data_IF_396988433283
#
_entry.id   IF_396988433283
#
_cell.length_a   1.000
_cell.length_b   1.000
_cell.length_c   1.000
_cell.angle_alpha   90.00
_cell.angle_beta   90.00
_cell.angle_gamma   90.00
#
_symmetry.space_group_name_H-M   'P 1'
#
loop_
_entity.id
_entity.type
_entity.pdbx_description
1 polymer ?
#
# COMPACT_ATOMS: atom_id res chain seq x y z
N UNK A 1 -10.78 4.38 -10.50
CA UNK A 1 -10.66 5.68 -9.88
C UNK A 1 -9.34 6.23 -9.92
N UNK A 2 -9.09 7.31 -10.80
CA UNK A 2 -7.51 8.36 -10.50
C UNK A 2 -7.91 9.30 -9.70
N UNK A 3 -7.60 9.58 -8.74
CA UNK A 3 -7.68 11.01 -8.28
C UNK A 3 -6.73 12.05 -9.05
N UNK A 4 -7.67 13.16 -8.93
CA UNK A 4 -6.78 14.10 -9.76
C UNK A 4 -6.51 15.57 -8.78
N UNK A 5 -5.79 14.96 -7.82
CA UNK A 5 -5.21 15.79 -6.49
C UNK A 5 -4.53 15.20 -5.76
N UNK A 6 -3.30 15.44 -5.17
CA UNK A 6 -2.19 14.92 -4.33
C UNK A 6 -2.58 15.17 -2.65
N UNK A 7 -3.00 14.10 -1.75
CA UNK A 7 -3.04 13.89 -0.77
C UNK A 7 -2.19 15.05 -0.18
N UNK A 8 -2.42 15.65 1.41
CA UNK A 8 -1.57 16.84 1.47
C UNK A 8 -0.31 16.45 2.22
N UNK A 9 0.25 15.12 2.63
CA UNK A 9 1.51 14.28 2.93
C UNK A 9 2.05 13.84 1.53
N UNK A 10 1.53 13.87 0.75
CA UNK A 10 2.41 13.38 -0.96
C UNK A 10 2.71 14.84 -1.83
N UNK A 11 1.95 15.93 -1.20
CA UNK A 11 2.24 17.15 -2.09
C UNK A 11 3.37 17.72 -1.24
N UNK A 12 3.78 17.45 0.47
CA UNK A 12 4.74 18.13 1.18
C UNK A 12 6.20 16.54 0.65
N UNK A 13 5.78 15.72 0.50
CA UNK A 13 7.22 14.53 -0.05
C UNK A 13 7.40 15.30 -1.56
N UNK A 14 6.86 15.67 -2.70
CA UNK A 14 7.18 16.16 -3.78
C UNK A 14 7.82 17.69 -3.83
N UNK A 15 7.46 18.32 -2.90
CA UNK A 15 7.80 19.91 -2.62
C UNK A 15 9.45 19.26 -1.87
N UNK A 16 9.65 18.77 -0.68
CA UNK A 16 10.79 18.09 -0.41
C UNK A 16 11.96 17.41 -1.12
N UNK A 17 11.19 17.02 -2.87
CA UNK A 17 12.29 16.14 -3.49
C UNK A 17 12.14 15.10 -3.78
N UNK A 18 11.21 14.09 -2.66
CA UNK A 18 11.14 12.69 -2.92
C UNK A 18 10.48 12.58 -4.24
N UNK A 19 10.88 11.37 -4.61
CA UNK A 19 10.27 10.50 -6.15
C UNK A 19 9.25 9.47 -5.65
N UNK A 20 8.04 9.98 -5.66
CA UNK A 20 7.13 8.99 -5.36
C UNK A 20 6.74 8.05 -7.07
N UNK A 21 7.52 6.75 -6.43
CA UNK A 21 7.87 5.72 -7.28
C UNK A 21 6.60 4.67 -7.77
N UNK A 22 5.72 4.73 -7.10
CA UNK A 22 4.53 3.32 -6.87
C UNK A 22 3.83 3.88 -5.61
N UNK A 23 2.89 2.43 -5.55
CA UNK A 23 1.49 2.24 -4.60
C UNK A 23 2.03 1.00 -3.98
N UNK A 24 2.08 0.78 -2.76
CA UNK A 24 2.05 -0.79 -2.02
C UNK A 24 0.57 -1.40 -2.08
N UNK A 25 0.16 -2.34 -1.82
CA UNK A 25 -0.88 -3.31 -1.86
C UNK A 25 -1.80 -2.91 -0.63
N UNK A 26 -2.90 -3.17 -0.43
CA UNK A 26 -3.52 -3.88 1.19
C UNK A 26 -4.77 -4.37 1.07
N UNK A 27 -4.93 -4.70 2.02
CA UNK A 27 -6.62 -5.16 2.31
C UNK A 27 -7.57 -4.73 1.23
N UNK A 28 -8.93 -4.91 1.02
CA UNK A 28 -9.70 -4.45 0.66
C UNK A 28 -10.22 -3.47 1.56
N UNK A 29 -10.25 -1.97 0.89
CA UNK A 29 -10.57 -1.28 1.85
C UNK A 29 -10.35 -1.04 2.83
N UNK A 30 -8.43 -1.50 3.11
CA UNK A 30 -7.84 -1.18 4.59
C UNK A 30 -8.75 -1.99 5.55
N UNK A 31 -9.40 -2.23 5.32
CA UNK A 31 -10.35 -3.38 6.67
C UNK A 31 -9.90 -4.29 7.09
N UNK A 32 -8.82 -5.12 7.16
CA UNK A 32 -8.28 -6.21 7.85
C UNK A 32 -6.87 -6.12 8.35
N UNK A 33 -6.11 -6.42 9.09
CA UNK A 33 -4.84 -7.05 9.56
C UNK A 33 -4.17 -7.94 8.70
N UNK A 34 -4.38 -8.09 7.51
CA UNK A 34 -3.61 -9.14 6.46
C UNK A 34 -4.07 -8.72 5.12
N UNK A 35 -3.08 -8.77 4.18
CA UNK A 35 -2.99 -7.95 3.22
C UNK A 35 -2.87 -8.60 1.91
N UNK A 36 -4.19 -9.25 1.18
CA UNK A 36 -5.08 -10.32 0.94
C UNK A 36 -5.88 -9.82 0.08
N UNK A 37 -5.87 -8.42 -0.76
CA UNK A 37 -7.26 -8.55 -1.39
C UNK A 37 -7.49 -8.98 -2.61
N UNK A 38 -8.92 -9.17 -3.49
CA UNK A 38 -8.99 -10.14 -4.56
C UNK A 38 -8.37 -9.56 -5.78
N UNK A 39 -8.33 -8.37 -5.86
CA UNK A 39 -7.83 -7.58 -6.83
C UNK A 39 -6.31 -7.30 -7.22
N UNK A 40 -5.48 -7.26 -6.24
CA UNK A 40 -4.09 -8.30 -6.29
C UNK A 40 -3.51 -9.02 -5.97
N UNK A 41 -4.27 -9.99 -5.40
CA UNK A 41 -3.50 -11.15 -4.73
C UNK A 41 -3.15 -10.48 -3.37
N UNK A 42 -2.63 -11.84 -2.68
CA UNK A 42 -1.45 -12.10 -1.50
C UNK A 42 -0.23 -11.26 -1.72
N UNK A 43 0.23 -10.25 -0.83
CA UNK A 43 0.97 -10.24 -0.18
C UNK A 43 1.58 -10.69 0.64
N UNK A 44 3.27 -11.15 0.50
CA UNK A 44 3.63 -12.39 1.13
C UNK A 44 4.95 -11.85 1.94
N UNK A 45 4.80 -12.30 3.26
CA UNK A 45 5.88 -11.93 4.15
C UNK A 45 7.45 -12.21 3.38
N UNK A 46 8.49 -11.63 3.61
CA UNK A 46 9.84 -11.37 2.82
C UNK A 46 10.66 -12.34 3.83
N UNK A 47 10.24 -12.27 5.17
CA UNK A 47 11.21 -13.56 5.74
C UNK A 47 10.55 -14.72 5.81
N UNK A 48 9.28 -15.16 4.99
CA UNK A 48 8.91 -16.86 5.15
C UNK A 48 7.37 -16.43 3.84
N UNK A 49 7.86 -16.66 3.15
CA UNK A 49 6.86 -16.32 1.69
C UNK A 49 5.45 -17.40 1.74
N UNK A 50 5.14 -18.34 3.23
CA UNK A 50 4.17 -18.79 3.21
C UNK A 50 2.92 -18.07 4.44
N UNK A 51 3.83 -17.16 5.03
CA UNK A 51 3.05 -16.39 5.55
C UNK A 51 2.69 -14.90 5.42
N UNK A 52 1.65 -14.04 6.08
CA UNK A 52 1.40 -12.76 5.71
C UNK A 52 2.31 -11.70 6.77
N UNK A 53 2.59 -10.88 5.90
CA UNK A 53 3.14 -9.41 6.35
C UNK A 53 2.71 -9.02 7.59
N UNK A 54 1.02 -9.23 7.92
CA UNK A 54 0.48 -7.98 8.23
C UNK A 54 -0.42 -7.19 7.32
N UNK A 55 -1.30 -6.20 8.16
CA UNK A 55 -2.21 -5.33 7.36
C UNK A 55 -2.54 -4.12 8.38
N UNK A 56 -3.40 -2.81 7.77
CA UNK A 56 -3.42 -3.23 6.15
C UNK A 56 -2.35 -2.67 5.79
N UNK A 57 -0.99 -1.98 5.85
CA UNK A 57 -0.08 -1.91 5.14
C UNK A 57 0.76 -2.53 6.05
N UNK A 58 0.36 -4.00 5.25
CA UNK A 58 1.55 -5.11 5.90
C UNK A 58 2.27 -5.86 4.27
#
# INVERSE_FOLDING_TARGET
YVPTEHASVVRRYLDAGLVVFGKTNLPEFALKAVTDPQLYGRSSNPWDLGRTPGGSSG
#
